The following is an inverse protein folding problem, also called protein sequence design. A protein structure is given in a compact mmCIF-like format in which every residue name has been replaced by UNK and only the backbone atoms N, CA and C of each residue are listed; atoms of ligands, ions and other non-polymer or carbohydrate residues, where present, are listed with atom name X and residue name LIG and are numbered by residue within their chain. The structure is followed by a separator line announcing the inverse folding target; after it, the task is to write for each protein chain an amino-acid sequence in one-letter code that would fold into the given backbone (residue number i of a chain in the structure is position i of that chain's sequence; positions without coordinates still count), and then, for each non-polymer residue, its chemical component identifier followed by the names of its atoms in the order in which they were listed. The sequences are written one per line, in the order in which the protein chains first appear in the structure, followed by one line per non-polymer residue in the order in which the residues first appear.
data_IF_382051286880
#
_entry.id   IF_382051286880
#
_cell.length_a   1.000
_cell.length_b   1.000
_cell.length_c   1.000
_cell.angle_alpha   90.00
_cell.angle_beta   90.00
_cell.angle_gamma   90.00
#
_symmetry.space_group_name_H-M   'P 1'
#
loop_
_entity.id
_entity.type
_entity.pdbx_description
1 polymer ?
#
# COMPACT_ATOMS: atom_id res chain seq x y z
N UNK A 1 10.61 -5.06 -16.90
CA UNK A 1 9.45 -4.53 -17.74
C UNK A 1 8.08 -4.13 -17.30
N UNK A 2 8.12 -3.29 -17.08
CA UNK A 2 7.13 -2.63 -15.31
C UNK A 2 5.55 -2.43 -16.93
N UNK A 3 4.49 -3.39 -17.05
CA UNK A 3 3.72 -2.77 -17.51
C UNK A 3 3.28 -1.27 -17.22
N UNK A 4 2.09 -0.78 -18.46
CA UNK A 4 1.88 0.47 -18.34
C UNK A 4 0.41 -0.02 -17.90
N UNK A 5 0.25 -0.23 -16.21
CA UNK A 5 -0.97 -0.55 -15.96
C UNK A 5 -1.89 0.96 -15.73
N UNK A 6 -2.56 0.94 -16.67
CA UNK A 6 -3.83 1.92 -16.55
C UNK A 6 -4.97 2.39 -15.49
N UNK A 7 -4.23 1.21 -14.56
CA UNK A 7 -4.87 1.28 -13.35
C UNK A 7 -5.06 2.02 -12.49
N UNK A 8 -5.57 2.86 -11.66
CA UNK A 8 -6.12 3.72 -10.67
C UNK A 8 -5.56 3.50 -9.75
N UNK A 9 -4.36 4.62 -9.07
CA UNK A 9 -3.48 4.22 -8.08
C UNK A 9 -4.21 4.13 -6.61
N UNK A 10 -5.79 4.78 -6.72
CA UNK A 10 -6.43 4.58 -5.20
C UNK A 10 -6.99 3.30 -5.07
N UNK A 11 -7.47 3.05 -6.38
CA UNK A 11 -8.96 2.09 -6.18
C UNK A 11 -8.54 0.96 -6.97
N UNK A 12 -7.27 0.92 -7.82
CA UNK A 12 -7.11 -0.65 -8.49
C UNK A 12 -7.65 -1.04 -9.60
N UNK A 13 -8.71 0.17 -10.06
CA UNK A 13 -9.84 -0.16 -11.35
C UNK A 13 -8.67 0.28 -12.49
N UNK A 14 -9.01 0.41 -13.28
CA UNK A 14 -9.04 0.27 -14.71
C UNK A 14 -9.41 1.51 -14.92
N UNK A 15 -8.53 2.62 -15.68
CA UNK A 15 -9.07 4.06 -16.07
C UNK A 15 -9.10 4.59 -17.80
N UNK A 16 -10.53 4.07 -17.79
CA UNK A 16 -11.09 4.35 -19.45
C UNK A 16 -10.99 5.61 -19.97
N UNK A 17 -11.33 6.76 -19.12
CA UNK A 17 -11.84 8.13 -19.37
C UNK A 17 -12.01 9.17 -17.79
N UNK A 18 -11.62 9.95 -17.91
CA UNK A 18 -12.05 11.00 -16.86
C UNK A 18 -10.77 10.83 -16.00
N UNK A 19 -9.22 10.76 -16.05
CA UNK A 19 -8.42 10.40 -15.35
C UNK A 19 -7.15 11.11 -15.98
N UNK A 20 -6.70 11.12 -14.66
CA UNK A 20 -5.17 12.25 -15.17
C UNK A 20 -4.25 11.25 -14.18
N UNK A 21 -2.65 11.66 -15.17
CA UNK A 21 -1.93 10.81 -15.45
C UNK A 21 -0.75 11.61 -14.10
N UNK A 22 -0.32 10.70 -12.84
CA UNK A 22 0.32 11.30 -12.25
C UNK A 22 2.04 11.11 -12.15
N UNK A 23 2.39 12.08 -12.41
CA UNK A 23 4.70 12.55 -13.48
C UNK A 23 5.38 12.21 -11.37
N UNK A 24 4.13 12.23 -10.20
CA UNK A 24 5.39 11.82 -9.39
C UNK A 24 5.71 10.19 -9.41
N UNK A 25 6.45 9.76 -8.12
CA UNK A 25 7.06 8.51 -8.30
C UNK A 25 5.92 7.56 -8.92
N UNK A 26 5.17 7.05 -8.30
CA UNK A 26 3.99 6.16 -9.01
C UNK A 26 3.80 6.10 -10.05
N UNK A 27 3.97 6.80 -11.26
CA UNK A 27 3.55 6.51 -12.74
C UNK A 27 3.12 6.34 -13.04
N UNK A 28 1.21 6.76 -12.40
CA UNK A 28 0.39 5.89 -12.42
C UNK A 28 -1.02 6.90 -12.64
N UNK A 29 -2.12 6.11 -13.38
CA UNK A 29 -3.06 6.84 -13.73
C UNK A 29 -3.98 7.16 -12.26
N UNK A 30 -5.09 8.15 -12.14
CA UNK A 30 -5.89 8.05 -11.23
C UNK A 30 -7.20 8.34 -11.46
N UNK A 31 -8.16 8.29 -11.43
CA UNK A 31 -9.74 8.41 -11.87
C UNK A 31 -9.95 10.55 -10.82
N UNK A 32 -10.72 10.75 -11.71
CA UNK A 32 -11.41 12.54 -11.18
C UNK A 32 -11.76 12.12 -9.97
N UNK A 33 -12.87 11.07 -10.57
CA UNK A 33 -13.75 10.88 -9.33
C UNK A 33 -13.03 10.15 -7.70
N UNK A 34 -12.10 9.67 -8.03
CA UNK A 34 -11.69 9.02 -6.73
C UNK A 34 -10.63 10.00 -6.34
N UNK A 35 -10.25 11.50 -6.69
CA UNK A 35 -9.23 12.60 -6.04
C UNK A 35 -10.58 13.64 -5.97
N UNK A 36 -11.79 13.69 -6.21
CA UNK A 36 -12.94 14.18 -5.95
C UNK A 36 -12.54 15.72 -6.64
N UNK A 37 -12.00 15.92 -8.06
CA UNK A 37 -11.38 16.76 -8.72
C UNK A 37 -12.52 16.39 -9.78
N UNK A 38 -12.90 17.53 -10.43
CA UNK A 38 -13.77 18.60 -11.51
C UNK A 38 -12.76 17.53 -13.01
N UNK A 39 -13.74 17.26 -13.90
CA UNK A 39 -13.03 17.34 -15.27
C UNK A 39 -12.58 18.79 -15.93
N UNK A 40 -13.49 20.34 -15.54
CA UNK A 40 -13.33 21.13 -15.97
C UNK A 40 -11.67 22.13 -15.16
N UNK A 41 -11.29 21.54 -13.92
CA UNK A 41 -10.69 21.71 -13.11
C UNK A 41 -9.29 21.47 -13.74
N UNK A 42 -9.06 20.09 -14.24
CA UNK A 42 -8.01 19.85 -15.21
C UNK A 42 -8.01 19.89 -16.62
N UNK A 43 -9.14 20.48 -17.35
CA UNK A 43 -8.56 20.89 -18.27
C UNK A 43 -8.70 22.24 -18.69
N UNK A 44 -8.90 23.09 -17.39
CA UNK A 44 -8.45 24.43 -17.63
C UNK A 44 -7.16 24.40 -17.04
N UNK A 45 -6.26 23.60 -16.54
CA UNK A 45 -5.02 23.68 -16.34
C UNK A 45 -3.82 23.63 -17.55
N UNK A 46 -3.10 24.26 -17.27
CA UNK A 46 -2.06 24.93 -18.49
C UNK A 46 -1.23 23.08 -18.55
N UNK A 47 -0.35 23.24 -19.72
CA UNK A 47 0.61 22.33 -19.67
C UNK A 47 1.51 22.11 -18.97
N UNK A 48 2.24 23.11 -18.29
CA UNK A 48 3.08 23.02 -17.56
C UNK A 48 2.98 22.13 -16.53
N UNK A 49 1.47 23.25 -16.08
CA UNK A 49 1.11 22.83 -14.35
C UNK A 49 0.55 21.05 -14.78
N UNK A 50 -0.01 20.29 -15.89
CA UNK A 50 -0.06 19.04 -16.05
C UNK A 50 1.03 18.20 -15.66
N UNK A 51 2.36 18.61 -16.23
CA UNK A 51 3.74 17.94 -16.60
C UNK A 51 3.95 18.05 -15.01
N UNK A 52 3.98 18.92 -13.47
CA UNK A 52 4.04 18.88 -12.76
C UNK A 52 3.37 18.24 -12.18
N UNK A 53 1.68 17.76 -12.72
CA UNK A 53 0.95 17.22 -11.45
C UNK A 53 1.18 16.22 -10.98
N UNK A 54 0.62 15.94 -9.72
CA UNK A 54 1.10 14.71 -8.49
C UNK A 54 -0.21 14.54 -8.09
N UNK A 55 -0.19 12.93 -7.80
CA UNK A 55 -1.48 12.50 -7.25
C UNK A 55 -1.08 12.73 -5.70
N UNK A 56 -2.46 13.12 -4.66
CA UNK A 56 -2.37 12.82 -3.81
C UNK A 56 -2.12 11.76 -3.02
N UNK A 57 -1.01 10.89 -2.92
CA UNK A 57 -0.69 10.15 -2.56
C UNK A 57 0.59 10.42 -2.66
N UNK A 58 1.65 10.64 -4.02
CA UNK A 58 2.63 11.52 -4.43
C UNK A 58 3.13 12.53 -3.60
N UNK A 59 2.09 13.74 -3.37
CA UNK A 59 1.84 14.94 -2.71
C UNK A 59 2.72 14.81 -1.43
N UNK A 60 1.78 13.81 -0.71
CA UNK A 60 2.07 13.33 0.60
C UNK A 60 3.66 13.06 0.62
N UNK A 61 4.22 11.74 -0.15
CA UNK A 61 5.36 11.30 -0.15
C UNK A 61 6.66 12.48 -0.34
N UNK A 62 6.13 13.87 -0.70
CA UNK A 62 7.07 14.75 -0.75
C UNK A 62 7.04 15.61 0.27
N UNK A 63 6.12 15.70 1.26
CA UNK A 63 6.24 16.44 2.30
C UNK A 63 6.86 15.93 3.38
N UNK A 64 6.89 14.52 3.97
CA UNK A 64 7.88 14.36 4.65
C UNK A 64 9.07 14.22 4.29
N UNK A 65 10.40 14.82 5.38
CA UNK A 65 11.76 14.95 5.08
C UNK A 65 11.92 13.29 4.94
N UNK A 66 13.11 12.65 4.43
CA UNK A 66 13.03 11.76 3.90
C UNK A 66 13.84 11.03 5.39
N UNK A 67 12.70 10.24 5.67
CA UNK A 67 12.66 9.12 6.96
C UNK A 67 13.44 8.06 6.24
N UNK A 68 14.59 8.29 6.09
CA UNK A 68 15.82 7.47 6.32
C UNK A 68 15.23 5.89 6.82
N UNK A 69 15.55 5.03 5.86
CA UNK A 69 15.49 3.36 6.65
C UNK A 69 14.22 2.96 6.94
N UNK A 70 13.46 2.34 5.77
CA UNK A 70 12.29 1.78 5.92
C UNK A 70 12.79 0.07 6.51
N UNK A 71 13.80 0.28 7.50
CA UNK A 71 15.17 -1.33 7.85
C UNK A 71 14.44 -1.47 9.00
N UNK A 72 14.34 -1.30 10.20
CA UNK A 72 14.62 -1.18 11.60
C UNK A 72 13.39 -1.27 12.59
N UNK A 73 11.99 -0.71 12.17
CA UNK A 73 11.10 -0.65 13.38
C UNK A 73 9.95 -1.56 13.56
N UNK A 74 10.08 -3.00 12.94
CA UNK A 74 8.67 -3.78 12.45
C UNK A 74 9.17 -5.19 12.54
N UNK A 75 10.84 -5.56 13.02
CA UNK A 75 11.20 -6.41 13.89
C UNK A 75 10.63 -7.04 15.07
N UNK A 76 11.11 -6.23 16.14
CA UNK A 76 10.41 -6.24 17.20
C UNK A 76 9.31 -6.94 17.81
N UNK A 77 7.91 -6.35 16.96
CA UNK A 77 6.78 -6.94 17.09
C UNK A 77 6.63 -8.19 16.58
N UNK A 78 7.17 -8.74 15.37
CA UNK A 78 6.86 -9.80 14.42
C UNK A 78 7.83 -10.80 15.25
N UNK A 79 9.42 -10.69 15.83
CA UNK A 79 10.07 -12.07 16.74
C UNK A 79 9.30 -11.97 17.95
N UNK A 80 9.06 -11.52 18.75
CA UNK A 80 7.83 -11.26 20.18
C UNK A 80 6.47 -12.17 19.47
N UNK A 81 5.71 -11.74 18.35
CA UNK A 81 4.61 -12.76 17.64
C UNK A 81 5.12 -14.47 17.48
N UNK A 82 5.96 -14.69 16.89
CA UNK A 82 6.40 -15.98 16.36
C UNK A 82 6.84 -16.48 17.57
N UNK A 83 7.99 -16.16 18.73
CA UNK A 83 8.24 -16.76 20.12
C UNK A 83 6.37 -17.13 20.31
N UNK A 84 5.71 -16.54 20.85
CA UNK A 84 4.64 -16.49 21.44
C UNK A 84 4.17 -17.50 20.75
N UNK A 85 3.84 -17.53 19.55
CA UNK A 85 3.41 -18.15 18.50
C UNK A 85 4.18 -20.32 18.60
N UNK A 86 5.21 -19.89 18.81
CA UNK A 86 6.05 -21.23 19.04
C UNK A 86 5.61 -21.96 20.54
N UNK A 87 5.63 -20.96 21.48
CA UNK A 87 5.46 -21.43 22.44
C UNK A 87 3.66 -22.39 23.43
N UNK A 88 2.73 -21.03 22.09
CA UNK A 88 1.63 -21.97 22.03
C UNK A 88 1.37 -23.10 21.52
N UNK A 89 2.22 -23.72 20.52
CA UNK A 89 2.18 -24.75 19.21
C UNK A 89 2.86 -25.90 20.45
N UNK A 90 4.10 -25.40 21.36
CA UNK A 90 4.67 -26.70 21.87
C UNK A 90 3.43 -26.84 23.04
N UNK A 91 2.84 -26.22 23.96
CA UNK A 91 1.84 -26.49 24.67
C UNK A 91 0.82 -27.00 24.37
N UNK A 92 -0.09 -27.00 23.19
CA UNK A 92 -0.72 -27.57 22.34
C UNK A 92 -0.59 -29.60 21.99
N UNK A 93 0.31 -29.44 21.60
CA UNK A 93 1.12 -30.54 21.35
C UNK A 93 1.14 -31.78 22.26
N UNK A 94 1.88 -31.01 23.88
CA UNK A 94 2.10 -32.15 25.06
C UNK A 94 0.45 -31.95 25.37
N UNK A 95 -0.19 -31.59 25.24
CA UNK A 95 -1.94 -31.54 26.07
C UNK A 95 -2.03 -32.43 25.53
N UNK A 96 -2.01 -32.50 23.93
CA UNK A 96 -2.43 -33.73 22.86
C UNK A 96 -1.93 -34.66 23.45
N UNK A 97 -0.39 -34.84 23.23
CA UNK A 97 0.27 -36.16 23.54
C UNK A 97 -0.04 -36.81 25.23
N UNK A 98 -0.19 -36.15 25.79
CA UNK A 98 -1.16 -36.17 27.43
C UNK A 98 -2.72 -37.05 27.45
N UNK A 99 -3.35 -36.39 26.93
CA UNK A 99 -4.18 -36.37 26.37
C UNK A 99 -4.58 -38.05 25.63
N UNK A 100 -3.54 -38.73 24.81
CA UNK A 100 -3.59 -39.36 24.08
C UNK A 100 -3.36 -40.89 24.88
N UNK A 101 -2.26 -40.62 25.95
CA UNK A 101 -1.67 -41.12 26.72
C UNK A 101 -3.00 -41.96 27.73
N UNK A 102 -4.23 -40.78 28.25
CA UNK A 102 -5.10 -41.15 28.76
C UNK A 102 -6.43 -41.94 28.30
N UNK A 103 -6.17 -41.66 26.95
CA UNK A 103 -7.45 -42.60 25.93
C UNK A 103 -6.43 -44.19 25.89
N UNK A 104 -5.27 -44.52 26.64
CA UNK A 104 -4.98 -45.83 26.75
C UNK A 104 -4.75 -46.67 27.95
#
# INVERSE_FOLDING_TARGET
MNENSNNCCKCGRYVRHGGVFCTGLCKSWVHLRCINLAYSAVKDLKKEELEKWQCPVCQKESNEEPVNSLSEVENSDLEISLSLAADIGNALLHENEDLKQELH
#
